data_IF_994052319630
#
_entry.id   IF_994052319630
#
_cell.length_a   1.000
_cell.length_b   1.000
_cell.length_c   1.000
_cell.angle_alpha   90.00
_cell.angle_beta   90.00
_cell.angle_gamma   90.00
#
_symmetry.space_group_name_H-M   'P 1'
#
loop_
_entity.id
_entity.type
_entity.pdbx_description
1 polymer ?
#
# COMPACT_ATOMS: atom_id res chain seq x y z
N UNK A 1 5.49 -5.01 34.78
CA UNK A 1 7.11 -3.86 34.73
C UNK A 1 7.00 -2.99 33.76
N UNK A 2 7.28 -1.60 34.02
CA UNK A 2 7.08 -0.58 32.69
C UNK A 2 8.60 -0.74 31.76
N UNK A 3 9.36 -1.11 32.92
CA UNK A 3 10.55 -1.95 31.53
C UNK A 3 10.33 -2.99 30.55
N UNK A 4 9.11 -3.91 30.63
CA UNK A 4 9.13 -5.23 29.35
C UNK A 4 8.21 -4.09 28.80
N UNK A 5 6.76 -3.30 29.31
CA UNK A 5 6.21 -2.41 27.73
C UNK A 5 7.17 -1.55 27.11
N UNK A 6 8.49 -1.73 27.47
CA UNK A 6 9.12 -0.63 26.71
C UNK A 6 10.33 -0.85 25.91
N UNK A 7 10.43 -2.37 26.19
CA UNK A 7 11.25 -3.26 25.36
C UNK A 7 10.80 -4.13 23.81
N UNK A 8 9.08 -4.74 24.64
CA UNK A 8 8.36 -4.58 23.61
C UNK A 8 8.18 -3.97 22.46
N UNK A 9 7.88 -2.77 23.07
CA UNK A 9 7.77 -1.69 22.49
C UNK A 9 8.76 -0.82 20.82
N UNK A 10 9.99 -1.17 21.30
CA UNK A 10 11.46 -1.17 21.10
C UNK A 10 11.70 -1.78 19.57
N UNK A 11 11.39 -3.55 19.84
CA UNK A 11 11.16 -4.73 19.59
C UNK A 11 10.40 -4.37 18.45
N UNK A 12 8.89 -4.03 18.49
CA UNK A 12 7.59 -3.88 17.37
C UNK A 12 8.41 -2.89 16.59
N UNK A 13 8.57 -1.60 17.02
CA UNK A 13 8.97 -0.63 16.16
C UNK A 13 10.17 -1.21 15.32
N UNK A 14 11.40 -1.78 15.37
CA UNK A 14 12.28 -2.43 15.04
C UNK A 14 11.43 -3.35 13.68
N UNK A 15 10.83 -3.55 14.31
CA UNK A 15 10.10 -4.91 12.93
C UNK A 15 8.87 -4.02 11.47
N UNK A 16 8.75 -2.96 11.81
CA UNK A 16 8.72 -2.05 10.68
C UNK A 16 9.05 -0.92 10.41
N UNK A 17 10.33 -0.65 11.09
CA UNK A 17 10.98 0.78 10.29
C UNK A 17 11.25 1.27 9.43
N UNK A 18 11.61 0.07 8.99
CA UNK A 18 12.25 -0.29 7.24
C UNK A 18 10.80 0.30 6.56
N UNK A 19 10.02 -0.32 6.85
CA UNK A 19 8.68 0.13 5.88
C UNK A 19 8.15 1.36 6.17
N UNK A 20 8.03 2.01 7.07
CA UNK A 20 7.21 2.92 8.07
C UNK A 20 8.26 4.02 7.10
N UNK A 21 9.52 3.80 7.08
CA UNK A 21 10.53 4.86 6.57
C UNK A 21 10.64 4.79 4.91
N UNK A 22 10.18 3.70 4.55
CA UNK A 22 10.08 4.04 2.99
C UNK A 22 8.87 4.82 2.50
N UNK A 23 7.67 4.69 3.80
CA UNK A 23 6.43 5.04 3.53
C UNK A 23 6.59 6.63 3.86
N UNK A 24 7.30 6.62 4.78
CA UNK A 24 6.59 8.35 4.97
C UNK A 24 8.45 9.08 4.01
N UNK A 25 8.98 8.35 3.77
CA UNK A 25 10.10 9.00 2.54
C UNK A 25 9.28 9.18 1.39
N UNK A 26 8.48 8.26 0.50
CA UNK A 26 7.94 8.36 -0.40
C UNK A 26 7.09 9.55 -0.53
N UNK A 27 6.31 9.50 0.65
CA UNK A 27 5.07 11.29 0.66
C UNK A 27 5.97 12.35 0.74
N UNK A 28 7.15 12.43 1.12
CA UNK A 28 8.17 13.27 1.50
C UNK A 28 8.46 13.76 0.43
N UNK A 29 8.77 12.81 -0.62
CA UNK A 29 9.36 12.82 -1.80
C UNK A 29 8.39 13.52 -2.84
N UNK A 30 7.05 13.29 -2.80
CA UNK A 30 6.03 13.77 -3.67
C UNK A 30 5.95 15.27 -3.13
N UNK A 31 5.76 15.89 -1.99
CA UNK A 31 5.67 17.35 -1.07
C UNK A 31 7.06 18.30 -1.62
N UNK A 32 8.31 17.25 -2.09
CA UNK A 32 9.37 18.02 -2.01
C UNK A 32 9.75 18.29 -3.97
N UNK A 33 8.48 17.44 -4.78
CA UNK A 33 8.90 17.86 -6.04
C UNK A 33 7.88 18.52 -6.18
N UNK A 34 6.45 18.46 -5.44
CA UNK A 34 5.92 19.77 -5.96
C UNK A 34 6.48 21.20 -5.49
N UNK A 35 7.55 21.22 -4.68
CA UNK A 35 8.50 22.80 -4.06
C UNK A 35 7.32 23.54 -3.28
N UNK A 36 8.19 24.59 -2.84
CA UNK A 36 7.72 25.13 -1.85
C UNK A 36 7.84 25.21 -0.59
N UNK A 37 8.61 24.52 -0.11
CA UNK A 37 8.48 23.36 1.22
C UNK A 37 10.27 23.78 1.41
N UNK A 38 11.06 24.27 2.42
CA UNK A 38 12.32 24.15 2.65
C UNK A 38 12.35 22.50 3.41
N UNK A 39 13.86 21.81 3.21
CA UNK A 39 14.63 20.90 3.34
C UNK A 39 14.33 20.92 4.96
N UNK A 40 14.63 21.34 5.89
CA UNK A 40 14.15 21.21 7.50
C UNK A 40 12.80 21.03 7.59
N UNK A 41 12.05 21.74 7.11
CA UNK A 41 10.38 21.20 7.36
C UNK A 41 10.05 19.78 6.53
N UNK A 42 10.54 19.33 5.43
CA UNK A 42 10.11 18.29 4.99
C UNK A 42 11.25 17.30 6.14
N UNK A 43 11.99 17.54 6.35
CA UNK A 43 13.05 16.70 7.43
C UNK A 43 11.87 16.44 8.61
N UNK A 44 11.53 18.13 9.47
CA UNK A 44 10.28 17.57 10.17
C UNK A 44 9.11 16.63 9.66
N UNK A 45 8.63 16.88 8.82
CA UNK A 45 7.11 16.16 8.62
C UNK A 45 7.55 14.67 8.71
N UNK A 46 8.66 14.53 8.09
CA UNK A 46 8.87 13.16 7.68
C UNK A 46 9.27 12.63 9.53
N UNK A 47 10.33 12.43 10.06
CA UNK A 47 10.12 12.31 11.42
C UNK A 47 8.77 12.38 12.00
N UNK A 48 7.83 13.58 11.76
CA UNK A 48 6.42 13.40 12.56
C UNK A 48 5.77 12.08 12.18
N UNK A 49 5.91 12.08 10.90
CA UNK A 49 5.24 10.69 10.03
C UNK A 49 5.47 9.56 10.47
N UNK A 50 6.67 9.15 10.63
CA UNK A 50 7.26 7.91 10.98
C UNK A 50 6.71 7.59 12.77
N UNK A 51 7.14 8.65 12.98
CA UNK A 51 6.45 8.33 14.86
C UNK A 51 5.08 8.15 14.93
N UNK A 52 4.23 8.82 13.92
CA UNK A 52 2.60 8.59 14.23
C UNK A 52 2.47 7.23 13.77
N UNK A 53 2.78 6.79 12.63
CA UNK A 53 2.70 5.89 11.68
C UNK A 53 2.82 4.83 12.81
N UNK A 54 4.17 4.59 12.93
CA UNK A 54 4.89 3.44 14.35
C UNK A 54 4.06 3.24 15.29
N UNK A 55 3.42 4.32 15.96
CA UNK A 55 2.15 4.63 17.03
C UNK A 55 1.09 3.58 16.68
N UNK A 56 0.84 4.23 15.42
CA UNK A 56 -0.57 3.63 14.73
C UNK A 56 -1.13 2.38 14.36
N UNK A 57 0.64 1.78 13.64
CA UNK A 57 0.88 0.23 13.35
C UNK A 57 0.87 -0.75 14.33
N UNK A 58 1.08 -0.36 15.84
CA UNK A 58 1.91 -1.24 17.44
C UNK A 58 1.31 -2.15 16.91
N UNK A 59 -0.26 -2.17 17.66
CA UNK A 59 -1.00 -3.60 17.82
C UNK A 59 -1.62 -4.16 16.35
N UNK A 60 -1.54 -3.90 15.02
CA UNK A 60 -1.76 -3.75 13.90
C UNK A 60 -0.82 -4.45 12.82
N UNK A 61 0.44 -4.64 13.59
CA UNK A 61 1.41 -5.70 12.57
C UNK A 61 2.00 -6.76 12.76
N UNK A 62 1.63 -7.73 11.85
CA UNK A 62 1.29 -8.95 11.62
C UNK A 62 2.45 -9.86 11.00
N UNK A 63 3.49 -9.93 11.08
CA UNK A 63 4.57 -9.91 10.18
C UNK A 63 4.49 -12.10 9.27
N UNK A 64 3.45 -12.47 10.35
CA UNK A 64 3.13 -14.29 9.76
C UNK A 64 1.69 -13.86 8.76
N UNK A 65 1.36 -12.95 8.65
CA UNK A 65 -0.12 -12.73 8.35
C UNK A 65 -0.04 -11.10 7.21
N UNK A 66 0.71 -10.83 6.37
CA UNK A 66 0.82 -9.80 6.21
C UNK A 66 -0.32 -8.89 5.81
N UNK A 67 -0.88 -9.24 5.06
CA UNK A 67 -2.28 -8.79 4.67
C UNK A 67 -3.05 -8.52 5.78
N UNK A 68 -3.05 -8.82 6.48
CA UNK A 68 -3.89 -8.66 7.93
C UNK A 68 -3.94 -7.28 8.78
N UNK A 69 -4.90 -6.61 8.90
CA UNK A 69 -4.69 -5.43 9.20
C UNK A 69 -4.25 -4.36 8.10
N UNK A 70 -3.52 -4.46 6.66
CA UNK A 70 -3.39 -3.96 5.80
C UNK A 70 -4.13 -2.77 4.90
N UNK A 71 -5.80 -2.84 4.90
CA UNK A 71 -6.94 -1.68 5.15
C UNK A 71 -6.51 -0.74 6.42
N UNK A 72 -6.25 -1.07 7.37
CA UNK A 72 -5.90 -0.53 8.33
C UNK A 72 -4.72 0.33 8.66
N UNK A 73 -3.63 0.17 7.83
CA UNK A 73 -2.44 0.17 7.80
C UNK A 73 -2.60 1.31 6.37
N UNK A 74 -3.36 1.06 5.55
CA UNK A 74 -3.33 2.06 4.21
C UNK A 74 -3.06 3.23 4.54
N UNK A 75 -2.64 4.26 3.90
CA UNK A 75 -2.56 5.88 4.07
C UNK A 75 -3.53 5.96 2.54
N UNK A 76 -4.16 6.75 2.72
CA UNK A 76 -5.53 7.41 1.47
C UNK A 76 -5.37 8.33 1.04
N UNK A 77 -4.93 8.95 0.40
CA UNK A 77 -5.85 10.27 -0.34
C UNK A 77 -6.87 10.69 -1.48
N UNK A 78 -7.91 10.82 -1.35
CA UNK A 78 -8.99 11.30 -2.05
C UNK A 78 -9.54 12.27 -2.05
N UNK A 79 -11.01 12.72 -2.07
CA UNK A 79 -11.60 13.69 -1.39
C UNK A 79 -11.22 14.14 0.35
N UNK A 80 -10.59 13.17 0.69
CA UNK A 80 -10.24 13.41 2.17
C UNK A 80 -8.62 13.06 2.44
N UNK A 81 -8.01 13.91 2.99
CA UNK A 81 -6.72 14.13 3.22
C UNK A 81 -6.49 12.86 4.49
N UNK A 82 -5.43 11.94 4.19
CA UNK A 82 -5.85 11.15 5.51
C UNK A 82 -4.87 11.70 7.23
N UNK A 83 -5.39 11.30 8.08
CA UNK A 83 -5.10 11.80 9.17
C UNK A 83 -3.96 12.15 9.67
N UNK A 84 -3.03 10.92 9.24
CA UNK A 84 -1.46 11.41 9.67
C UNK A 84 -0.69 12.09 9.08
N UNK A 85 -1.08 11.93 7.73
CA UNK A 85 -0.57 13.38 6.95
C UNK A 85 -0.91 14.68 7.37
N UNK A 86 -1.90 14.82 7.78
CA UNK A 86 -2.76 16.04 8.34
C UNK A 86 -2.13 16.31 9.65
N UNK A 87 -1.85 15.44 10.40
CA UNK A 87 -0.97 15.30 11.50
C UNK A 87 0.11 15.99 11.45
N UNK A 88 1.32 15.07 10.91
CA UNK A 88 2.76 15.66 10.23
C UNK A 88 2.85 17.02 9.53
N UNK A 89 1.25 17.35 8.75
CA UNK A 89 1.47 18.18 8.09
C UNK A 89 1.65 19.59 9.16
N UNK A 90 0.78 19.18 10.09
CA UNK A 90 0.48 20.79 11.05
C UNK A 90 1.64 21.15 11.93
N UNK A 91 2.06 19.89 12.35
CA UNK A 91 3.65 19.83 13.12
C UNK A 91 4.61 21.05 12.19
N UNK A 92 4.12 21.00 10.95
CA UNK A 92 5.48 22.20 10.31
C UNK A 92 4.49 23.35 9.44
N UNK A 93 3.21 23.79 10.02
CA UNK A 93 2.83 24.88 9.83
C UNK A 93 1.92 24.50 8.42
N UNK A 94 1.95 23.40 7.94
CA UNK A 94 0.95 22.88 6.00
C UNK A 94 -0.41 22.74 6.31
N UNK A 95 -1.21 23.99 5.86
CA UNK A 95 -2.73 23.67 5.49
C UNK A 95 -3.62 22.71 4.67
N UNK A 96 -4.77 22.21 5.04
CA UNK A 96 -5.23 20.99 4.28
C UNK A 96 -5.68 21.47 2.90
N UNK A 97 -5.75 22.82 2.45
CA UNK A 97 -5.83 22.92 1.20
C UNK A 97 -4.30 23.04 0.30
N UNK A 98 -3.30 23.30 1.25
CA UNK A 98 -1.69 22.96 0.67
C UNK A 98 -1.62 21.78 0.63
N UNK A 99 -1.93 20.75 1.19
CA UNK A 99 -1.57 19.67 0.74
C UNK A 99 -2.13 19.23 -0.40
N UNK A 100 -3.59 19.15 -0.23
CA UNK A 100 -4.62 19.25 -1.62
C UNK A 100 -3.89 19.48 -2.73
N UNK A 101 -3.22 20.78 -2.90
CA UNK A 101 -2.19 21.12 -3.98
C UNK A 101 -1.11 20.00 -4.38
N UNK A 102 -0.32 19.89 -3.62
CA UNK A 102 0.78 19.31 -2.93
C UNK A 102 0.98 17.61 -3.49
N UNK A 103 0.05 17.33 -3.21
CA UNK A 103 -0.08 15.44 -3.08
C UNK A 103 -1.01 15.39 -3.93
N UNK A 104 -0.61 14.10 -4.85
CA UNK A 104 -1.77 13.58 -5.77
C UNK A 104 -3.05 13.56 -5.07
N UNK A 105 -4.19 13.78 -6.26
CA UNK A 105 -5.84 13.89 -5.74
C UNK A 105 -5.94 12.61 -5.19
N UNK A 106 -5.45 11.27 -5.70
CA UNK A 106 -6.10 10.13 -5.40
C UNK A 106 -5.00 9.45 -5.01
N UNK A 107 -4.40 8.99 -3.91
CA UNK A 107 -3.25 7.95 -3.61
C UNK A 107 -3.83 6.76 -2.61
N UNK A 108 -3.37 5.60 -2.97
CA UNK A 108 -3.35 4.87 -1.89
C UNK A 108 -1.94 4.10 -1.92
N UNK A 109 -1.70 4.02 -0.07
CA UNK A 109 -0.36 3.34 0.11
C UNK A 109 -0.36 2.55 0.70
N UNK A 110 0.06 1.34 0.71
CA UNK A 110 -0.16 0.00 1.36
C UNK A 110 1.46 -0.18 2.26
N UNK A 111 1.48 -0.03 3.24
CA UNK A 111 2.32 -0.09 4.24
C UNK A 111 2.66 -1.95 5.04
N UNK A 112 2.77 -2.61 4.80
CA UNK A 112 2.68 -4.20 4.91
C UNK A 112 4.10 -4.54 5.23
N UNK A 113 4.02 -5.31 6.29
CA UNK A 113 5.04 -6.80 6.39
C UNK A 113 5.82 -7.08 5.53
N UNK A 114 7.32 -6.67 4.88
CA UNK A 114 8.02 -7.04 3.83
C UNK A 114 7.36 -6.58 2.54
N UNK A 115 6.54 -5.90 2.45
CA UNK A 115 6.24 -4.84 1.67
C UNK A 115 5.72 -3.61 1.71
N UNK A 116 6.22 -2.54 1.00
CA UNK A 116 5.52 -1.24 0.58
C UNK A 116 5.33 -1.20 -0.55
N UNK A 117 3.62 -0.68 -0.94
CA UNK A 117 3.51 -0.89 -2.42
C UNK A 117 1.90 0.36 -2.59
N UNK A 118 2.25 1.35 -3.76
CA UNK A 118 1.25 2.02 -3.94
C UNK A 118 0.57 2.24 -5.36
N UNK A 119 -0.68 3.26 -5.42
CA UNK A 119 -1.52 3.36 -6.57
C UNK A 119 -1.50 4.94 -6.88
N UNK A 120 -1.12 5.61 -7.72
CA UNK A 120 -1.70 6.90 -7.99
C UNK A 120 -2.97 6.96 -8.94
N UNK A 121 -3.94 7.72 -8.68
CA UNK A 121 -5.26 7.15 -9.75
C UNK A 121 -5.97 5.95 -9.52
N UNK A 122 -7.36 6.02 -9.68
CA UNK A 122 -8.35 5.00 -9.49
C UNK A 122 -7.49 3.51 -10.42
N UNK A 123 -6.96 4.19 -11.59
CA UNK A 123 -7.29 3.34 -12.51
C UNK A 123 -5.78 3.14 -12.70
N UNK A 124 -4.72 3.75 -11.69
CA UNK A 124 -3.18 3.53 -11.72
C UNK A 124 -2.85 2.04 -11.69
N UNK A 125 -1.92 1.78 -11.91
CA UNK A 125 -0.87 0.53 -11.76
C UNK A 125 -0.92 0.31 -10.50
N UNK A 126 -0.67 -0.39 -9.16
CA UNK A 126 0.20 -0.77 -8.28
C UNK A 126 2.16 -0.69 -8.75
N UNK A 127 2.43 -0.24 -8.20
CA UNK A 127 4.01 0.41 -7.71
C UNK A 127 4.74 -0.12 -6.64
N UNK A 128 5.67 -1.00 -6.72
CA UNK A 128 6.60 -1.48 -5.29
C UNK A 128 7.44 -0.75 -5.36
N UNK A 129 7.37 0.09 -3.82
CA UNK A 129 8.18 1.02 -3.35
C UNK A 129 9.16 0.40 -2.49
N UNK A 130 9.19 -0.43 -1.54
CA UNK A 130 9.97 -1.99 -1.01
C UNK A 130 9.35 -3.41 -1.28
N UNK A 131 10.04 -4.61 -1.17
CA UNK A 131 10.07 -5.71 -1.09
C UNK A 131 10.99 -6.40 -0.69
N UNK A 132 10.89 -6.85 0.78
CA UNK A 132 12.17 -8.24 1.08
C UNK A 132 11.13 -9.38 0.93
N UNK A 133 12.39 -10.67 1.20
CA UNK A 133 11.46 -12.17 1.50
C UNK A 133 11.08 -12.22 2.52
N UNK A 134 9.57 -12.83 2.38
CA UNK A 134 8.81 -13.08 3.96
C UNK A 134 9.31 -14.47 4.09
N UNK A 135 9.98 -14.20 5.67
CA UNK A 135 9.93 -15.62 5.88
C UNK A 135 9.36 -16.38 6.13
N UNK A 136 9.71 -17.57 5.41
CA UNK A 136 8.96 -18.85 4.86
C UNK A 136 7.70 -19.07 5.71
N UNK A 137 6.82 -18.80 5.80
CA UNK A 137 6.05 -19.63 6.42
C UNK A 137 5.62 -21.08 6.01
N UNK A 138 5.89 -21.98 6.75
CA UNK A 138 5.19 -23.51 6.10
C UNK A 138 4.05 -23.92 5.76
N UNK A 139 3.42 -23.04 5.14
CA UNK A 139 2.37 -23.32 4.34
C UNK A 139 2.17 -22.96 2.90
N UNK A 140 2.13 -23.76 2.00
CA UNK A 140 2.03 -24.03 1.26
C UNK A 140 0.43 -23.93 0.71
N UNK A 141 -0.20 -22.83 -0.12
CA UNK A 141 -1.34 -23.00 -0.91
C UNK A 141 -1.26 -22.27 -1.88
N UNK A 142 -1.99 -22.73 -3.40
CA UNK A 142 -1.48 -22.37 -4.58
C UNK A 142 -2.36 -20.80 -5.14
N UNK A 143 -1.58 -19.99 -5.37
CA UNK A 143 -2.40 -18.75 -6.20
C UNK A 143 -3.04 -18.98 -7.23
N UNK A 144 -4.67 -18.48 -7.03
CA UNK A 144 -5.05 -18.43 -7.92
C UNK A 144 -5.00 -16.86 -8.78
N UNK A 145 -4.80 -17.64 -9.95
CA UNK A 145 -4.72 -16.92 -11.41
C UNK A 145 -5.67 -16.01 -11.52
N UNK A 146 -6.32 -14.61 -11.22
CA UNK A 146 -7.15 -13.98 -12.53
C UNK A 146 -6.85 -13.87 -13.73
N UNK A 147 -6.47 -14.95 -14.64
CA UNK A 147 -6.13 -14.14 -15.92
C UNK A 147 -7.49 -14.05 -16.40
N UNK A 148 -7.84 -12.55 -16.65
CA UNK A 148 -8.52 -11.66 -17.46
C UNK A 148 -8.61 -12.18 -19.18
N UNK A 149 -9.57 -12.80 -19.77
CA UNK A 149 -8.76 -12.88 -21.16
C UNK A 149 -10.45 -11.57 -21.89
N UNK A 150 -10.00 -11.21 -22.08
CA UNK A 150 -10.91 -10.26 -23.25
C UNK A 150 -11.01 -10.64 -24.47
N UNK A 151 -12.05 -11.61 -25.05
CA UNK A 151 -12.50 -11.42 -26.71
C UNK A 151 -13.86 -11.91 -27.14
N UNK A 152 -14.35 -11.07 -27.76
CA UNK A 152 -15.49 -10.74 -28.50
C UNK A 152 -15.89 -11.83 -30.07
N UNK A 153 -16.80 -11.88 -30.38
CA UNK A 153 -17.21 -12.70 -31.29
C UNK A 153 -17.02 -14.36 -31.89
N UNK A 154 -18.40 -14.72 -32.53
CA UNK A 154 -18.58 -15.53 -33.20
C UNK A 154 -18.26 -16.89 -33.38
N UNK A 155 -19.89 -17.84 -33.05
CA UNK A 155 -19.57 -19.31 -33.12
C UNK A 155 -19.88 -19.68 -34.35
N UNK A 156 -19.00 -20.84 -34.52
CA UNK A 156 -19.21 -21.68 -35.78
C UNK A 156 -19.91 -23.02 -35.33
N UNK A 157 -20.70 -23.19 -36.74
CA UNK A 157 -21.63 -24.11 -36.49
C UNK A 157 -20.79 -25.58 -37.08
N UNK A 158 -21.01 -26.50 -36.80
CA UNK A 158 -20.16 -27.87 -37.40
C UNK A 158 -20.85 -28.04 -38.44
N UNK A 159 -20.34 -28.25 -39.63
CA UNK A 159 -20.50 -29.33 -40.90
C UNK A 159 -21.06 -30.66 -40.76
N UNK A 160 -21.83 -31.67 -41.64
CA UNK A 160 -22.13 -32.94 -41.55
C UNK A 160 -21.46 -33.83 -42.07
N UNK A 161 -21.40 -35.11 -41.39
CA UNK A 161 -20.64 -36.09 -42.33
C UNK A 161 -22.10 -36.91 -42.65
N UNK A 162 -22.21 -37.30 -43.31
CA UNK A 162 -23.00 -38.99 -44.19
C UNK A 162 -22.32 -39.94 -44.18
N UNK A 163 -23.17 -40.39 -43.24
CA UNK A 163 -23.50 -41.70 -43.59
C UNK A 163 -24.48 -42.35 -43.96
N UNK A 164 -24.21 -43.47 -45.25
CA UNK A 164 -25.68 -43.85 -46.12
C UNK A 164 -26.20 -45.39 -45.68
N UNK A 165 -27.25 -45.41 -45.42
CA UNK A 165 -28.17 -46.46 -45.81
C UNK A 165 -27.75 -48.43 -45.21
N UNK A 166 -28.72 -48.87 -45.46
CA UNK A 166 -30.03 -49.25 -45.68
C UNK A 166 -31.39 -50.18 -44.38
N UNK A 167 -32.71 -49.55 -44.51
CA UNK A 167 -33.46 -50.81 -44.80
C UNK A 167 -33.92 -51.67 -43.48
N UNK A 168 -35.16 -51.90 -42.86
CA UNK A 168 -36.11 -52.57 -43.42
C UNK A 168 -37.26 -51.41 -42.11
#
# INVERSE_FOLDING_TARGET
SRRARGAAWRAGRAAMWTEVCTAAAFITRLLRAAGGIGEERLRCFRECLQEALCERYKHHWFPLAPSKGSGYRCIRINHKMDPLIVEAAGMIGLSHERLFQLLPSELTLWVDPFEVSYRIGENGSICVLYKSPQPRSSRSSPSKNYNMMTASSSVPVPCSTMHIYPGF
#
